data_IF_015940565801
#
_entry.id   IF_015940565801
#
_cell.length_a   1.000
_cell.length_b   1.000
_cell.length_c   1.000
_cell.angle_alpha   90.00
_cell.angle_beta   90.00
_cell.angle_gamma   90.00
#
_symmetry.space_group_name_H-M   'P 1'
#
loop_
_entity.id
_entity.type
_entity.pdbx_description
1 polymer ?
#
# COMPACT_ATOMS: atom_id res chain seq x y z
N UNK A 1 0.02 7.12 -6.03
CA UNK A 1 1.51 7.11 -4.79
C UNK A 1 1.36 5.27 -4.99
N UNK A 2 2.95 4.97 -5.03
CA UNK A 2 3.08 3.44 -5.01
C UNK A 2 2.15 2.75 -3.96
N UNK A 3 2.42 3.59 -2.30
CA UNK A 3 1.43 3.39 -1.70
C UNK A 3 -0.23 3.10 -1.07
N UNK A 4 -0.38 3.56 -2.89
CA UNK A 4 -2.08 3.17 -2.53
C UNK A 4 -2.24 1.96 -3.33
N UNK A 5 -1.51 1.31 -4.33
CA UNK A 5 -1.60 0.09 -4.81
C UNK A 5 -1.90 -1.15 -3.91
N UNK A 6 -2.51 -2.19 -4.37
CA UNK A 6 -3.23 -3.33 -3.62
C UNK A 6 -1.72 -3.91 -2.43
N UNK A 7 -1.93 -4.10 -1.48
CA UNK A 7 -0.86 -4.67 -1.05
C UNK A 7 -0.36 -5.89 -1.19
N UNK A 8 -1.38 -7.19 -2.46
CA UNK A 8 -0.65 -8.19 -2.94
C UNK A 8 -0.11 -8.04 -3.72
N UNK A 9 0.50 -6.89 -4.80
CA UNK A 9 1.45 -6.75 -5.43
C UNK A 9 2.71 -6.59 -5.12
N UNK A 10 3.23 -6.59 -3.51
CA UNK A 10 4.21 -6.62 -3.08
C UNK A 10 5.00 -7.72 -2.68
N UNK A 11 6.11 -8.28 -3.47
CA UNK A 11 6.55 -9.27 -3.09
C UNK A 11 7.91 -8.98 -2.34
N UNK A 12 7.52 -10.03 -0.70
CA UNK A 12 8.18 -9.91 0.55
C UNK A 12 9.29 -10.43 0.11
N UNK A 13 9.70 -11.22 -0.95
CA UNK A 13 11.20 -11.78 -0.90
C UNK A 13 12.16 -10.85 -1.73
N UNK A 14 11.92 -9.70 -2.53
CA UNK A 14 12.34 -8.50 -3.14
C UNK A 14 12.47 -7.66 -1.67
N UNK A 15 11.90 -7.35 -1.33
CA UNK A 15 11.35 -6.05 -0.37
C UNK A 15 12.47 -6.81 0.83
N UNK A 16 12.83 -7.68 1.45
CA UNK A 16 13.56 -8.33 2.57
C UNK A 16 15.33 -8.12 1.56
N UNK A 17 15.25 -8.99 -0.15
CA UNK A 17 16.28 -8.79 -0.32
C UNK A 17 17.06 -7.51 -0.70
N UNK A 18 16.40 -6.61 -0.82
CA UNK A 18 16.61 -5.11 -1.16
C UNK A 18 16.83 -3.96 -0.09
N UNK A 19 16.34 -4.64 1.52
CA UNK A 19 16.87 -3.61 2.62
C UNK A 19 17.89 -4.46 3.13
N UNK A 20 18.00 -6.11 2.89
CA UNK A 20 19.91 -6.48 3.22
C UNK A 20 20.57 -5.77 2.37
N UNK A 21 20.58 -5.32 1.70
CA UNK A 21 21.33 -4.42 -0.04
C UNK A 21 21.63 -3.51 0.82
N UNK A 22 20.54 -2.50 1.14
CA UNK A 22 20.63 -1.37 1.46
C UNK A 22 21.08 -1.32 2.97
N UNK A 23 20.97 -1.77 3.83
CA UNK A 23 21.56 -2.22 4.87
C UNK A 23 23.73 -2.06 4.96
N UNK A 24 23.57 -2.89 4.04
CA UNK A 24 24.73 -3.41 3.55
C UNK A 24 25.82 -2.30 2.80
N UNK A 25 25.48 -1.39 1.54
CA UNK A 25 25.70 -0.17 1.46
C UNK A 25 25.71 0.67 1.97
N UNK A 26 25.10 1.04 3.04
CA UNK A 26 24.79 1.38 4.35
C UNK A 26 26.41 1.68 4.90
N UNK A 27 26.62 0.35 5.60
CA UNK A 27 27.60 0.14 6.42
C UNK A 27 28.63 0.42 5.35
N UNK A 28 28.88 0.08 3.99
CA UNK A 28 30.29 0.82 3.47
C UNK A 28 30.55 1.74 3.54
N UNK A 29 29.07 2.58 3.12
CA UNK A 29 29.56 4.06 3.11
C UNK A 29 30.32 4.99 4.16
N UNK A 30 29.99 4.08 5.58
CA UNK A 30 30.23 4.21 6.43
C UNK A 30 31.87 4.40 7.38
N UNK A 31 31.98 3.25 6.47
CA UNK A 31 33.30 2.50 6.77
C UNK A 31 34.48 2.61 6.02
N UNK A 32 34.01 3.09 4.56
CA UNK A 32 35.21 3.89 3.33
C UNK A 32 35.94 4.81 4.20
N UNK A 33 37.12 5.54 3.66
CA UNK A 33 37.65 6.27 3.85
C UNK A 33 38.03 7.08 2.35
N UNK A 34 37.43 8.71 2.16
CA UNK A 34 36.71 9.33 3.33
C UNK A 34 35.52 9.06 3.17
N UNK A 35 34.47 8.90 4.12
CA UNK A 35 33.49 8.35 4.67
C UNK A 35 32.02 9.33 3.19
N UNK A 36 31.52 8.54 2.89
CA UNK A 36 30.52 8.93 1.40
C UNK A 36 28.78 9.16 2.09
N UNK A 37 28.41 10.14 3.00
CA UNK A 37 27.29 10.29 3.14
C UNK A 37 26.27 10.69 2.52
N UNK A 38 26.68 10.97 1.15
CA UNK A 38 25.87 11.12 -0.17
C UNK A 38 25.30 9.68 -0.24
N UNK A 39 25.94 8.71 -0.69
CA UNK A 39 25.87 6.96 -0.74
C UNK A 39 25.14 6.45 0.47
N UNK A 40 25.17 6.85 1.89
CA UNK A 40 24.70 7.09 2.74
C UNK A 40 23.13 7.12 3.20
N UNK A 41 22.91 8.60 2.87
CA UNK A 41 21.76 9.52 2.79
C UNK A 41 20.50 8.77 1.30
N UNK A 42 20.98 8.25 0.57
CA UNK A 42 20.66 7.95 -0.40
C UNK A 42 19.89 6.41 -0.33
N UNK A 43 20.69 5.71 0.69
CA UNK A 43 20.39 3.98 0.95
C UNK A 43 19.71 4.41 2.19
N UNK A 44 19.67 5.68 2.86
CA UNK A 44 18.91 5.37 4.43
C UNK A 44 17.55 6.07 3.88
N UNK A 45 16.93 6.70 2.94
CA UNK A 45 15.55 6.98 2.55
C UNK A 45 15.38 5.79 1.56
N UNK A 46 15.90 5.21 0.88
CA UNK A 46 15.53 4.50 -0.06
C UNK A 46 15.23 2.94 0.94
N UNK A 47 15.91 2.87 1.98
CA UNK A 47 15.37 1.78 3.01
C UNK A 47 13.99 2.06 3.86
N UNK A 48 13.99 3.47 4.02
CA UNK A 48 12.52 4.03 5.10
C UNK A 48 11.47 3.79 4.04
N UNK A 49 11.56 3.67 2.91
CA UNK A 49 10.57 3.58 1.61
C UNK A 49 10.52 1.94 1.37
N UNK A 50 10.96 1.36 1.68
CA UNK A 50 11.04 0.08 1.57
C UNK A 50 10.56 -0.51 2.67
N UNK A 51 11.22 -0.11 3.98
CA UNK A 51 10.49 -0.60 5.44
C UNK A 51 9.21 -0.45 5.10
N UNK A 52 8.73 0.79 4.73
CA UNK A 52 7.10 0.86 4.55
C UNK A 52 6.27 0.33 4.21
N UNK A 53 6.94 -0.30 2.99
CA UNK A 53 6.29 -1.25 1.67
C UNK A 53 6.19 -2.58 2.74
N UNK A 54 7.63 -3.21 2.87
CA UNK A 54 7.61 -4.67 3.91
C UNK A 54 6.52 -4.65 5.11
N UNK A 55 6.49 -2.80 5.80
CA UNK A 55 4.94 -3.03 7.13
C UNK A 55 3.78 -3.36 6.58
N UNK A 56 3.75 -2.38 5.37
CA UNK A 56 2.60 -2.61 4.66
C UNK A 56 2.07 -4.19 4.21
N UNK A 57 2.99 -4.94 3.64
CA UNK A 57 3.00 -6.47 3.24
C UNK A 57 3.14 -7.29 4.17
N UNK A 58 3.66 -7.14 5.95
CA UNK A 58 3.14 -7.87 7.17
C UNK A 58 1.99 -7.50 7.55
N UNK A 59 1.62 -6.60 7.63
CA UNK A 59 -0.01 -5.89 7.90
C UNK A 59 -0.84 -7.19 7.29
N UNK A 60 -0.46 -6.73 5.70
CA UNK A 60 -1.75 -7.57 5.11
C UNK A 60 -1.66 -9.00 5.37
N UNK A 61 -0.03 -9.61 5.19
CA UNK A 61 -0.24 -10.96 4.90
C UNK A 61 -0.03 -12.04 6.23
N UNK A 62 -0.01 -10.83 7.37
CA UNK A 62 0.76 -11.65 8.49
C UNK A 62 -0.26 -11.19 9.41
N UNK A 63 -0.70 -9.99 10.10
CA UNK A 63 -1.27 -9.24 11.06
C UNK A 63 -2.68 -8.66 10.43
N UNK A 64 -3.49 -10.01 10.11
CA UNK A 64 -5.13 -9.85 9.90
C UNK A 64 -5.21 -8.71 8.70
N UNK A 65 -4.64 -7.99 8.11
CA UNK A 65 -4.98 -6.81 7.26
C UNK A 65 -5.64 -7.21 5.62
N UNK A 66 -5.46 -8.49 5.19
CA UNK A 66 -5.88 -9.64 4.49
C UNK A 66 -7.69 -9.69 4.40
N UNK A 67 -8.31 -9.70 5.71
CA UNK A 67 -9.37 -10.38 6.49
C UNK A 67 -9.94 -8.41 6.97
N UNK A 68 -9.31 -7.71 7.17
CA UNK A 68 -9.74 -6.27 7.15
C UNK A 68 -9.89 -5.80 5.67
N UNK A 69 -8.86 -5.86 4.73
CA UNK A 69 -9.39 -5.29 3.64
C UNK A 69 -10.14 -6.19 2.38
N UNK A 70 -10.62 -7.60 2.81
CA UNK A 70 -11.71 -8.06 2.25
C UNK A 70 -13.06 -7.94 2.84
N UNK A 71 -13.14 -7.51 4.12
CA UNK A 71 -14.21 -6.95 4.57
C UNK A 71 -14.59 -5.53 4.03
N UNK A 72 -13.47 -4.48 4.10
CA UNK A 72 -13.64 -3.20 3.83
C UNK A 72 -14.13 -2.99 1.94
N UNK A 73 -13.57 -4.39 1.12
CA UNK A 73 -13.83 -4.64 -0.24
C UNK A 73 -15.47 -5.03 -0.14
N UNK A 74 -15.83 -5.98 0.79
CA UNK A 74 -17.05 -6.11 0.75
C UNK A 74 -18.17 -5.02 1.36
N UNK A 75 -18.08 -4.12 2.10
CA UNK A 75 -18.55 -3.25 2.47
C UNK A 75 -18.56 -1.67 1.70
N UNK A 76 -17.55 -1.80 0.98
CA UNK A 76 -17.65 -0.74 -0.23
C UNK A 76 -18.70 -1.10 -1.49
N UNK A 77 -18.47 -2.43 -1.76
CA UNK A 77 -18.71 -3.21 -2.36
C UNK A 77 -20.51 -3.20 -2.14
N UNK A 78 -21.00 -3.25 -1.05
CA UNK A 78 -22.44 -2.84 -0.60
C UNK A 78 -22.95 -1.63 -0.47
N UNK A 79 -22.07 -0.76 -0.07
CA UNK A 79 -22.79 0.49 -0.21
C UNK A 79 -22.84 1.24 -1.76
N UNK A 80 -21.77 0.72 -2.22
CA UNK A 80 -21.79 1.63 -3.38
C UNK A 80 -23.13 0.81 -4.52
N UNK A 81 -23.18 -0.51 -4.36
CA UNK A 81 -24.96 -1.51 -5.21
C UNK A 81 -26.01 -0.14 -4.32
N UNK A 82 -26.33 -0.07 -2.64
CA UNK A 82 -26.89 0.84 -1.97
C UNK A 82 -27.38 2.05 -2.76
N UNK A 83 -26.27 2.62 -3.51
CA UNK A 83 -25.95 4.25 -4.06
C UNK A 83 -26.64 3.82 -5.43
N UNK A 84 -26.01 2.96 -6.00
CA UNK A 84 -26.54 3.28 -6.93
C UNK A 84 -28.85 2.06 -7.52
N UNK A 85 -28.79 2.07 -5.84
CA UNK A 85 -30.42 1.27 -6.17
C UNK A 85 -30.89 2.73 -5.87
N UNK A 86 -30.91 3.51 -4.91
CA UNK A 86 -31.10 4.60 -4.11
C UNK A 86 -31.08 5.37 -5.32
N UNK A 87 -30.42 5.51 -6.62
CA UNK A 87 -30.14 6.78 -7.41
C UNK A 87 -31.03 6.24 -8.51
N UNK A 88 -31.32 4.71 -8.59
CA UNK A 88 -32.64 4.21 -9.88
C UNK A 88 -34.24 3.96 -8.93
N UNK A 89 -34.07 4.08 -8.12
CA UNK A 89 -35.39 4.31 -7.47
C UNK A 89 -35.77 5.61 -7.30
N UNK A 90 -34.72 6.97 -7.04
CA UNK A 90 -34.88 8.14 -7.37
C UNK A 90 -35.54 8.40 -8.92
N UNK A 91 -35.05 8.16 -9.41
CA UNK A 91 -35.01 8.02 -10.90
C UNK A 91 -36.58 7.67 -11.32
N UNK A 92 -36.79 6.66 -11.04
CA UNK A 92 -38.44 6.31 -11.28
C UNK A 92 -39.48 6.67 -10.49
N UNK A 93 -39.22 7.20 -9.08
CA UNK A 93 -39.96 8.05 -8.73
C UNK A 93 -40.06 9.08 -9.39
N UNK A 94 -38.89 10.01 -9.62
CA UNK A 94 -39.05 11.23 -10.34
C UNK A 94 -40.06 10.85 -11.86
N UNK A 95 -39.47 9.82 -12.03
CA UNK A 95 -40.58 9.51 -13.90
C UNK A 95 -41.89 9.28 -13.52
N UNK A 96 -42.61 8.73 -12.43
CA UNK A 96 -43.72 8.23 -12.11
C UNK A 96 -44.65 9.38 -11.60
N UNK A 97 -43.80 10.64 -11.48
CA UNK A 97 -44.79 11.87 -10.77
C UNK A 97 -44.61 12.56 -11.97
N UNK A 98 -44.05 12.80 -12.71
CA UNK A 98 -43.75 13.18 -13.82
C UNK A 98 -44.74 13.34 -14.96
N UNK A 99 -45.52 12.27 -14.88
CA UNK A 99 -47.34 12.40 -15.69
C UNK A 99 -48.28 12.69 -14.74
#
# INVERSE_FOLDING_TARGET
MDTQKSPDLISGQMTGALCIYSATFMRYALAVQPKNYLLFACHFVNEGAQLTQGYRYMQYNYWGGKEASATKEAFEGVQKKADAIEAKVESKVKEAIGK
#
